data_IF_860859095237
#
_entry.id   IF_860859095237
#
_cell.length_a   1.000
_cell.length_b   1.000
_cell.length_c   1.000
_cell.angle_alpha   90.00
_cell.angle_beta   90.00
_cell.angle_gamma   90.00
#
_symmetry.space_group_name_H-M   'P 1'
#
loop_
_entity.id
_entity.type
_entity.pdbx_description
1 polymer ?
#
# COMPACT_ATOMS: atom_id res chain seq x y z
N UNK A 1 0.39 16.61 4.27
CA UNK A 1 -1.06 17.54 3.77
C UNK A 1 -0.85 18.80 4.61
N UNK A 2 -0.78 18.91 5.78
CA UNK A 2 -0.97 20.41 6.48
C UNK A 2 -0.22 21.49 5.71
N UNK A 3 0.92 21.08 5.69
CA UNK A 3 2.09 22.19 4.97
C UNK A 3 1.50 21.94 3.05
N UNK A 4 0.74 21.27 2.10
CA UNK A 4 0.58 21.41 0.95
C UNK A 4 0.09 22.90 0.56
N UNK A 5 1.57 22.87 -0.36
CA UNK A 5 0.63 24.32 -1.39
C UNK A 5 -0.64 24.91 -1.60
N UNK A 6 -0.91 25.93 -1.41
CA UNK A 6 -2.18 25.92 -2.28
C UNK A 6 -3.80 25.17 -1.60
N UNK A 7 -3.55 24.22 -0.31
CA UNK A 7 -4.10 23.93 0.28
C UNK A 7 -4.89 24.36 1.92
N UNK A 8 -6.03 24.30 2.52
CA UNK A 8 -6.20 24.06 3.69
C UNK A 8 -6.83 22.64 4.15
N UNK A 9 -6.61 22.34 5.57
CA UNK A 9 -7.49 21.44 6.25
C UNK A 9 -8.45 21.29 6.81
N UNK A 10 -9.25 20.74 6.95
CA UNK A 10 -11.11 21.03 7.13
C UNK A 10 -11.10 19.72 7.99
N UNK A 11 -11.14 20.09 9.63
CA UNK A 11 -10.71 18.84 10.51
C UNK A 11 -12.11 19.43 11.48
N UNK A 12 -13.17 18.53 11.75
CA UNK A 12 -13.63 18.71 12.76
C UNK A 12 -13.08 18.80 14.26
N UNK A 13 -13.57 20.09 14.95
CA UNK A 13 -12.73 19.68 16.57
C UNK A 13 -13.27 18.43 17.19
N UNK A 14 -14.78 18.07 17.16
CA UNK A 14 -15.65 16.84 17.80
C UNK A 14 -14.83 16.06 17.66
N UNK A 15 -14.66 15.15 16.36
CA UNK A 15 -13.67 13.95 16.34
C UNK A 15 -12.59 13.99 17.13
N UNK A 16 -12.25 14.96 17.97
CA UNK A 16 -10.77 14.67 18.77
C UNK A 16 -11.14 15.30 20.34
N UNK A 17 -12.76 15.37 20.48
CA UNK A 17 -13.02 15.36 21.90
C UNK A 17 -12.34 14.27 22.77
N UNK A 18 -12.01 14.56 23.94
CA UNK A 18 -11.25 13.76 25.62
C UNK A 18 -9.84 12.86 24.73
N UNK A 19 -9.47 13.40 23.27
CA UNK A 19 -8.36 12.91 22.97
C UNK A 19 -6.94 12.96 23.26
N UNK A 20 -7.12 14.56 24.46
CA UNK A 20 -5.12 14.51 25.08
C UNK A 20 -5.05 14.15 25.90
N UNK A 21 -6.28 13.31 26.82
CA UNK A 21 -5.83 12.70 27.91
C UNK A 21 -5.28 10.76 27.84
N UNK A 22 -6.16 10.74 26.30
CA UNK A 22 -5.63 8.88 25.73
C UNK A 22 -4.64 8.95 24.82
N UNK A 23 -4.09 10.01 24.60
CA UNK A 23 -2.47 9.94 24.06
C UNK A 23 -1.78 10.52 24.99
N UNK A 24 -1.25 10.51 26.07
CA UNK A 24 0.12 10.67 27.17
C UNK A 24 0.14 9.19 27.61
N UNK A 25 -0.10 7.95 27.01
CA UNK A 25 0.20 6.77 27.20
C UNK A 25 0.67 6.02 25.95
N UNK A 26 0.61 6.32 24.74
CA UNK A 26 0.59 6.09 23.46
C UNK A 26 2.33 5.97 22.93
N UNK A 27 2.63 4.99 22.24
CA UNK A 27 4.07 5.16 21.50
C UNK A 27 4.68 6.51 21.00
N UNK A 28 5.23 7.23 21.31
CA UNK A 28 6.37 8.32 20.62
C UNK A 28 5.80 8.30 19.13
N UNK A 29 5.84 7.73 18.71
CA UNK A 29 5.44 8.07 17.09
C UNK A 29 4.25 7.83 16.91
N UNK A 30 3.15 7.14 17.51
CA UNK A 30 1.80 7.35 17.77
C UNK A 30 1.61 8.84 18.69
N UNK A 31 2.03 9.34 19.34
CA UNK A 31 1.55 10.43 20.12
C UNK A 31 1.75 11.58 19.33
N UNK A 32 3.10 11.81 18.92
CA UNK A 32 3.69 13.03 17.84
C UNK A 32 2.88 12.85 16.33
N UNK A 33 2.09 12.15 16.12
CA UNK A 33 0.97 11.72 14.92
C UNK A 33 -0.29 12.64 15.17
N UNK A 34 -0.85 12.34 16.58
CA UNK A 34 -1.90 12.50 17.21
C UNK A 34 -1.69 13.88 17.32
N UNK A 35 -0.78 14.22 18.21
CA UNK A 35 -1.03 15.71 18.55
C UNK A 35 -0.70 16.79 17.80
N UNK A 36 0.17 16.78 16.10
CA UNK A 36 -0.34 16.88 15.19
C UNK A 36 -1.58 17.09 14.58
N UNK A 37 -2.52 15.95 14.66
CA UNK A 37 -3.90 16.02 14.08
C UNK A 37 -4.83 17.24 15.19
N UNK A 38 -4.29 17.15 16.25
CA UNK A 38 -4.99 17.57 17.46
C UNK A 38 -4.88 19.29 17.30
N UNK A 39 -3.65 19.78 17.01
CA UNK A 39 -3.17 20.68 16.92
C UNK A 39 -4.12 21.45 15.94
N UNK A 40 -3.78 20.59 14.83
CA UNK A 40 -4.71 21.56 13.28
C UNK A 40 -5.74 21.76 13.39
N UNK A 41 -6.59 20.66 14.47
CA UNK A 41 -7.93 20.69 14.33
C UNK A 41 -8.75 21.31 15.54
N UNK A 42 -7.60 22.06 16.17
CA UNK A 42 -8.42 22.52 17.71
C UNK A 42 -7.56 24.00 17.84
N UNK A 43 -6.65 24.08 17.46
CA UNK A 43 -5.65 25.56 17.79
C UNK A 43 -6.05 26.37 16.45
N UNK A 44 -5.88 27.59 17.14
CA UNK A 44 -6.56 29.07 16.02
C UNK A 44 -5.28 29.39 15.42
N UNK A 45 -5.26 28.98 14.43
CA UNK A 45 -3.84 29.46 13.40
C UNK A 45 -3.69 30.59 13.48
N UNK A 46 -2.19 30.83 13.68
CA UNK A 46 -1.89 32.41 13.43
C UNK A 46 -2.07 33.52 12.64
N UNK A 47 -1.68 34.49 12.65
CA UNK A 47 -2.51 35.74 11.42
C UNK A 47 -1.64 35.15 9.50
N UNK A 48 -0.57 34.50 9.52
CA UNK A 48 -0.12 34.38 8.01
C UNK A 48 -0.82 33.45 8.14
N UNK A 49 -1.23 32.29 8.88
CA UNK A 49 -1.42 30.70 8.28
C UNK A 49 -2.60 30.87 8.35
N UNK A 50 -3.84 31.83 8.97
CA UNK A 50 -5.15 31.69 8.63
C UNK A 50 -4.80 33.05 7.53
N UNK A 51 -4.12 33.64 6.83
CA UNK A 51 -3.96 34.09 5.73
C UNK A 51 -3.89 33.81 4.44
N UNK A 52 -2.81 32.37 4.88
CA UNK A 52 -2.42 31.65 3.84
C UNK A 52 -3.71 30.31 3.39
N UNK A 53 -4.08 29.93 4.37
CA UNK A 53 -5.77 28.98 4.56
C UNK A 53 -6.88 29.80 3.44
N UNK A 54 -7.01 31.00 3.81
CA UNK A 54 -8.38 31.74 3.00
C UNK A 54 -8.01 31.96 2.02
N UNK A 55 -6.67 32.12 1.20
CA UNK A 55 -6.03 32.31 0.05
C UNK A 55 -6.18 30.68 -0.34
N UNK A 56 -6.36 29.70 -0.04
CA UNK A 56 -6.33 28.35 -0.38
C UNK A 56 -7.83 28.36 -1.49
N UNK A 57 -7.25 27.82 -2.61
CA UNK A 57 -8.12 27.21 -3.85
C UNK A 57 -9.01 25.99 -3.69
N UNK A 58 -7.75 25.14 -2.60
CA UNK A 58 -8.26 23.52 -2.32
C UNK A 58 -8.13 23.37 -1.17
N UNK A 59 -9.15 22.20 -0.60
CA UNK A 59 -9.59 21.90 0.80
C UNK A 59 -9.09 20.22 0.68
N UNK A 60 -8.69 19.55 2.00
CA UNK A 60 -8.60 18.26 2.22
C UNK A 60 -9.08 17.97 3.39
N UNK A 61 -10.13 16.76 4.03
CA UNK A 61 -10.04 16.71 5.60
C UNK A 61 -10.28 15.27 5.61
N UNK A 62 -10.82 14.73 7.28
CA UNK A 62 -10.67 13.57 7.39
C UNK A 62 -12.39 13.65 8.04
N UNK A 63 -12.63 12.47 7.86
CA UNK A 63 -14.13 11.89 7.94
C UNK A 63 -13.83 10.48 8.88
N UNK A 64 -14.24 10.77 10.29
CA UNK A 64 -14.29 9.46 10.65
C UNK A 64 -15.30 8.72 11.21
N UNK A 65 -15.98 8.01 11.71
CA UNK A 65 -17.47 6.87 11.95
C UNK A 65 -18.09 7.02 10.86
N UNK A 66 -17.19 6.42 9.60
CA UNK A 66 -18.02 6.18 8.34
C UNK A 66 -17.76 5.01 7.77
N UNK A 67 -18.54 4.24 7.06
CA UNK A 67 -18.19 2.99 6.28
C UNK A 67 -18.64 2.98 5.11
N UNK A 68 -18.54 2.61 3.93
CA UNK A 68 -19.12 3.04 2.76
C UNK A 68 -20.22 1.92 2.67
N UNK A 69 -21.03 2.02 2.27
CA UNK A 69 -22.29 1.35 1.97
C UNK A 69 -22.79 1.08 0.44
N UNK A 70 -23.12 2.29 -0.29
CA UNK A 70 -23.05 2.64 -1.62
C UNK A 70 -22.76 3.94 -2.50
N UNK A 71 -22.23 3.40 -4.19
CA UNK A 71 -21.81 4.24 -4.42
C UNK A 71 -22.85 5.04 -5.48
N UNK A 72 -23.53 6.59 -4.78
CA UNK A 72 -24.42 6.45 -5.74
C UNK A 72 -24.37 7.36 -7.44
N UNK A 73 -25.39 6.68 -8.39
CA UNK A 73 -25.02 7.16 -9.39
C UNK A 73 -25.56 8.70 -9.92
N UNK A 74 -25.04 9.32 -10.58
CA UNK A 74 -25.78 10.53 -11.07
C UNK A 74 -27.17 10.38 -11.76
N UNK A 75 -27.98 11.67 -12.37
CA UNK A 75 -29.16 11.02 -12.58
C UNK A 75 -29.43 10.36 -14.12
N UNK A 76 -28.42 10.07 -14.63
CA UNK A 76 -28.44 9.64 -16.29
C UNK A 76 -28.06 8.12 -15.77
N UNK A 77 -27.23 7.76 -14.71
CA UNK A 77 -26.67 6.18 -14.06
C UNK A 77 -25.63 6.05 -14.70
N UNK A 78 -24.81 7.01 -15.45
CA UNK A 78 -23.66 6.69 -16.11
C UNK A 78 -22.08 6.94 -15.34
N UNK A 79 -21.69 7.62 -14.43
CA UNK A 79 -21.20 8.19 -13.45
C UNK A 79 -21.23 8.04 -11.55
N UNK A 80 -20.43 8.03 -11.57
CA UNK A 80 -20.47 8.14 -9.57
C UNK A 80 -20.52 9.54 -9.37
N UNK A 81 -22.05 10.37 -8.56
CA UNK A 81 -22.29 11.89 -8.32
C UNK A 81 -22.53 11.52 -6.75
N UNK A 82 -22.26 10.39 -5.69
CA UNK A 82 -21.91 10.47 -4.68
C UNK A 82 -21.58 9.06 -3.68
N UNK A 83 -21.13 9.06 -2.30
CA UNK A 83 -21.04 7.91 -1.71
C UNK A 83 -22.21 8.25 -0.26
N UNK A 84 -22.92 7.02 0.01
CA UNK A 84 -23.39 7.09 0.44
C UNK A 84 -22.98 5.97 2.10
N UNK A 85 -22.65 6.62 2.87
CA UNK A 85 -21.77 6.04 4.19
C UNK A 85 -23.07 5.61 5.68
N UNK A 86 -22.44 4.72 5.99
CA UNK A 86 -23.05 4.64 7.34
C UNK A 86 -22.61 5.52 8.27
N UNK A 87 -22.95 5.81 9.44
CA UNK A 87 -22.93 6.12 10.63
C UNK A 87 -22.70 5.38 11.63
N UNK A 88 -21.14 5.32 12.05
CA UNK A 88 -20.68 4.34 12.79
C UNK A 88 -20.05 4.74 14.41
N UNK A 89 -19.91 4.10 15.19
CA UNK A 89 -19.18 4.22 16.80
C UNK A 89 -18.53 3.06 16.71
N UNK A 90 -17.61 2.91 18.19
CA UNK A 90 -16.74 2.09 18.47
C UNK A 90 -17.45 1.17 19.43
N UNK A 91 -16.94 0.12 19.47
CA UNK A 91 -17.67 -1.11 20.40
C UNK A 91 -16.10 -1.85 20.65
N UNK A 92 -15.64 -2.02 22.00
CA UNK A 92 -14.42 -2.69 22.71
C UNK A 92 -13.17 -1.71 22.70
N UNK A 93 -12.58 -2.16 23.36
CA UNK A 93 -11.25 -1.23 23.96
C UNK A 93 -10.06 -1.26 22.80
N UNK A 94 -8.81 -0.55 22.92
CA UNK A 94 -7.89 -0.40 22.32
C UNK A 94 -7.96 -0.92 20.64
N UNK A 95 -6.85 -1.84 20.40
CA UNK A 95 -6.53 -2.71 19.34
C UNK A 95 -7.41 -3.52 18.79
N UNK A 96 -8.50 -3.98 20.01
CA UNK A 96 -9.29 -4.61 19.33
C UNK A 96 -10.85 -3.89 19.34
N UNK A 97 -10.95 -2.68 19.47
CA UNK A 97 -12.15 -2.05 19.16
C UNK A 97 -12.32 -2.57 17.73
N UNK A 98 -13.83 -2.08 17.14
CA UNK A 98 -14.37 -2.28 16.23
C UNK A 98 -15.74 -1.07 15.95
N UNK A 99 -15.80 -0.66 14.80
CA UNK A 99 -16.67 0.23 13.93
C UNK A 99 -17.88 -0.91 13.73
N UNK A 100 -19.19 0.10 14.40
CA UNK A 100 -20.76 -0.87 14.52
C UNK A 100 -21.19 0.16 13.76
N UNK A 101 -22.32 -0.41 12.97
CA UNK A 101 -23.22 0.80 12.67
C UNK A 101 -24.49 1.40 13.79
N UNK A 102 -24.46 2.65 13.59
CA UNK A 102 -25.60 3.13 14.26
C UNK A 102 -27.02 3.10 14.10
N UNK A 103 -27.26 2.65 12.54
CA UNK A 103 -28.48 2.75 11.71
C UNK A 103 -28.59 4.28 10.95
N UNK A 104 -28.10 5.43 11.14
CA UNK A 104 -27.82 6.73 10.70
C UNK A 104 -26.97 6.43 9.29
N UNK A 105 -27.44 7.47 8.28
CA UNK A 105 -26.58 7.36 6.75
C UNK A 105 -26.50 8.56 6.72
N UNK A 106 -25.62 9.34 5.97
CA UNK A 106 -25.00 10.15 5.09
C UNK A 106 -24.52 9.76 3.63
N UNK A 107 -25.01 10.65 3.28
CA UNK A 107 -25.13 11.09 1.54
C UNK A 107 -23.81 12.00 1.48
N UNK A 108 -22.92 11.62 0.53
CA UNK A 108 -21.24 12.40 0.43
C UNK A 108 -21.37 12.91 -0.86
N UNK A 109 -21.85 13.85 -2.04
CA UNK A 109 -21.44 14.41 -2.58
C UNK A 109 -20.21 14.49 -3.50
N UNK A 110 -19.72 13.44 -4.35
CA UNK A 110 -18.41 13.46 -4.95
C UNK A 110 -18.50 12.80 -6.48
N UNK A 111 -17.43 13.04 -6.93
CA UNK A 111 -16.99 13.08 -8.65
C UNK A 111 -16.49 11.76 -8.92
N UNK A 112 -15.45 10.94 -7.70
CA UNK A 112 -14.35 10.43 -7.72
C UNK A 112 -14.59 9.38 -6.33
N UNK A 113 -14.21 8.30 -6.22
CA UNK A 113 -14.66 7.30 -5.11
C UNK A 113 -12.89 6.28 -5.72
N UNK A 114 -11.99 6.91 -4.43
CA UNK A 114 -10.81 6.13 -4.88
C UNK A 114 -10.60 4.93 -3.04
N UNK A 115 -10.71 3.84 -3.21
CA UNK A 115 -10.51 2.70 -2.37
C UNK A 115 -9.26 2.60 -2.13
N UNK A 116 -8.20 2.58 -0.90
CA UNK A 116 -7.47 3.09 -0.05
C UNK A 116 -7.59 2.08 0.93
N UNK A 117 -8.09 0.96 1.21
CA UNK A 117 -8.37 0.04 2.41
C UNK A 117 -7.13 -1.28 2.52
N UNK A 118 -6.27 -1.21 1.56
CA UNK A 118 -5.30 -2.15 1.66
C UNK A 118 -5.20 -3.24 0.69
N UNK A 119 -4.56 -4.00 0.42
CA UNK A 119 -4.17 -5.09 -0.66
C UNK A 119 -4.50 -6.37 -0.30
N UNK A 120 -3.98 -7.78 -0.78
CA UNK A 120 -4.34 -9.01 -0.69
C UNK A 120 -3.26 -9.47 -1.74
N UNK A 121 -2.19 -10.26 -1.38
CA UNK A 121 -1.91 -11.20 -2.32
C UNK A 121 -2.59 -11.92 -3.30
N UNK A 122 -2.13 -12.78 -3.95
CA UNK A 122 -3.26 -13.77 -4.77
C UNK A 122 -2.65 -15.20 -4.97
N UNK A 123 -3.08 -16.04 -5.28
CA UNK A 123 -2.71 -17.60 -5.23
C UNK A 123 -1.90 -17.26 -6.93
N UNK A 124 -0.63 -18.29 -6.76
CA UNK A 124 0.30 -17.55 -8.31
C UNK A 124 0.11 -19.12 -8.70
N UNK A 125 0.38 -20.65 -7.92
CA UNK A 125 0.35 -21.69 -8.54
C UNK A 125 -0.28 -22.49 -7.23
N UNK A 126 -0.98 -23.56 -8.19
CA UNK A 126 -1.08 -24.52 -7.41
C UNK A 126 -1.07 -25.77 -6.53
N UNK A 127 0.52 -25.81 -6.41
CA UNK A 127 1.49 -25.92 -5.76
C UNK A 127 1.91 -25.51 -4.31
N UNK A 128 1.60 -24.07 -4.45
CA UNK A 128 1.63 -23.00 -3.16
C UNK A 128 0.55 -22.78 -2.27
N UNK A 129 0.90 -22.93 -1.43
CA UNK A 129 -0.49 -23.19 -0.30
C UNK A 129 -0.77 -21.79 0.53
N UNK A 130 -1.85 -21.35 0.18
CA UNK A 130 -2.74 -19.66 0.44
C UNK A 130 -3.34 -19.62 1.16
N UNK A 131 -4.16 -18.48 2.37
CA UNK A 131 -4.69 -18.24 3.25
C UNK A 131 -5.44 -17.17 2.29
N UNK A 132 -6.37 -17.67 1.72
CA UNK A 132 -7.73 -16.82 1.35
C UNK A 132 -7.88 -15.42 2.51
N UNK A 133 -8.57 -15.66 3.72
CA UNK A 133 -8.65 -14.79 4.64
C UNK A 133 -8.04 -13.63 4.73
N UNK A 134 -6.46 -14.11 4.84
CA UNK A 134 -5.24 -13.10 5.06
C UNK A 134 -4.54 -12.85 3.49
N UNK A 135 -4.79 -13.29 2.94
CA UNK A 135 -4.14 -12.73 1.50
C UNK A 135 -2.59 -13.36 1.48
N UNK A 136 -2.48 -14.23 1.92
CA UNK A 136 -0.77 -14.26 2.26
C UNK A 136 -0.26 -16.12 1.99
N UNK A 137 0.87 -16.34 2.01
CA UNK A 137 1.59 -17.52 1.55
C UNK A 137 1.61 -18.31 3.10
N UNK A 138 0.79 -19.49 4.07
CA UNK A 138 1.09 -19.71 4.91
C UNK A 138 2.40 -20.07 5.21
N UNK A 139 3.47 -19.62 6.24
CA UNK A 139 4.32 -20.00 6.45
C UNK A 139 5.00 -20.18 8.24
N UNK A 140 6.43 -20.16 8.30
CA UNK A 140 6.81 -20.38 9.77
C UNK A 140 7.93 -19.87 9.33
N UNK A 141 8.42 -18.52 10.03
CA UNK A 141 10.09 -17.42 9.68
C UNK A 141 10.23 -17.62 8.24
N UNK A 142 9.14 -17.56 7.72
CA UNK A 142 9.21 -17.21 6.38
C UNK A 142 9.27 -18.89 5.04
N UNK A 143 9.77 -19.83 5.88
CA UNK A 143 9.53 -21.60 5.47
C UNK A 143 7.88 -21.48 4.70
N UNK A 144 7.59 -21.85 4.03
CA UNK A 144 6.20 -22.44 2.94
C UNK A 144 5.54 -23.31 3.84
N UNK A 145 4.64 -23.65 4.78
CA UNK A 145 3.95 -25.02 5.54
C UNK A 145 4.07 -26.05 4.37
N UNK A 146 4.24 -26.86 4.88
CA UNK A 146 4.14 -28.43 4.24
C UNK A 146 5.04 -28.61 2.59
N UNK A 147 5.65 -27.37 2.52
CA UNK A 147 6.39 -27.35 1.34
C UNK A 147 7.90 -27.53 1.36
N UNK A 148 9.01 -28.10 1.57
CA UNK A 148 10.30 -28.27 1.79
C UNK A 148 11.14 -27.60 0.78
N UNK A 149 11.70 -26.73 1.23
CA UNK A 149 12.64 -25.77 0.37
C UNK A 149 11.95 -24.67 -0.47
N UNK A 150 10.66 -24.64 -0.26
CA UNK A 150 9.61 -23.11 -0.28
C UNK A 150 9.77 -22.57 0.32
N UNK A 151 10.33 -20.79 0.19
CA UNK A 151 10.13 -19.78 1.20
C UNK A 151 9.07 -18.49 0.49
N UNK A 152 9.11 -17.55 1.56
CA UNK A 152 8.54 -16.60 1.31
C UNK A 152 9.23 -14.91 1.97
N UNK A 153 9.18 -13.83 1.69
CA UNK A 153 9.37 -13.06 2.31
C UNK A 153 8.33 -11.74 1.72
N UNK A 154 8.80 -9.91 2.37
CA UNK A 154 7.65 -9.48 2.10
C UNK A 154 6.33 -9.66 2.29
N UNK A 155 5.92 -8.49 1.24
CA UNK A 155 3.68 -8.88 1.79
C UNK A 155 3.49 -9.97 1.57
N UNK A 156 3.99 -10.91 0.76
CA UNK A 156 3.61 -12.08 0.29
C UNK A 156 3.42 -13.01 1.73
N UNK A 157 4.20 -13.09 2.35
CA UNK A 157 4.58 -13.29 3.84
C UNK A 157 3.73 -13.07 4.89
N UNK A 158 4.03 -11.33 4.71
CA UNK A 158 3.73 -10.74 6.01
C UNK A 158 1.78 -9.98 6.15
N UNK A 159 1.58 -9.74 4.81
CA UNK A 159 0.77 -8.98 4.34
C UNK A 159 1.05 -7.50 3.88
N UNK A 160 0.15 -6.42 3.34
CA UNK A 160 0.56 -5.71 3.15
C UNK A 160 0.54 -3.81 3.93
N UNK A 161 1.47 -4.23 5.13
CA UNK A 161 1.32 -3.38 6.05
C UNK A 161 2.56 -2.20 5.86
N UNK A 162 3.69 -3.03 6.16
CA UNK A 162 5.07 -2.90 6.68
C UNK A 162 5.89 -2.02 5.42
N UNK A 163 6.33 -0.39 5.92
CA UNK A 163 7.12 0.23 4.55
C UNK A 163 8.40 -1.06 4.41
N UNK A 164 9.37 -0.16 3.66
CA UNK A 164 10.62 -0.47 2.76
C UNK A 164 11.24 -1.29 3.69
N UNK A 165 11.59 -0.67 4.95
CA UNK A 165 12.63 -1.04 6.18
C UNK A 165 12.30 -2.53 6.66
N UNK A 166 10.80 -2.24 7.07
CA UNK A 166 10.36 -3.25 7.58
C UNK A 166 10.23 -5.02 6.77
N UNK A 167 9.99 -4.60 5.12
CA UNK A 167 10.31 -5.36 4.30
C UNK A 167 11.59 -6.33 4.40
N UNK A 168 12.76 -4.96 3.99
CA UNK A 168 14.23 -5.63 3.86
C UNK A 168 14.70 -6.07 5.37
N UNK A 169 14.55 -5.82 6.42
CA UNK A 169 14.47 -6.53 7.78
C UNK A 169 14.12 -7.93 7.76
N UNK A 170 12.72 -7.75 7.29
CA UNK A 170 11.68 -9.19 6.84
C UNK A 170 12.09 -10.08 6.00
N UNK A 171 12.91 -9.75 5.00
CA UNK A 171 13.81 -10.39 4.21
C UNK A 171 15.10 -10.67 4.53
N UNK A 172 15.56 -10.22 5.46
CA UNK A 172 17.06 -10.81 6.09
C UNK A 172 16.48 -11.90 6.94
N UNK A 173 15.32 -11.63 7.70
CA UNK A 173 15.22 -12.90 8.51
C UNK A 173 14.99 -14.28 7.85
N UNK A 174 13.94 -14.10 6.36
CA UNK A 174 13.90 -15.35 5.48
C UNK A 174 14.86 -15.99 4.85
N UNK A 175 16.32 -15.14 4.44
CA UNK A 175 17.52 -15.41 3.94
C UNK A 175 18.03 -15.74 5.28
N UNK A 176 18.08 -15.50 6.21
CA UNK A 176 19.00 -16.41 7.45
C UNK A 176 18.29 -17.60 7.72
N UNK A 177 17.15 -17.68 7.66
CA UNK A 177 16.59 -19.54 7.42
C UNK A 177 16.67 -20.24 6.68
N UNK A 178 16.74 -19.51 5.42
CA UNK A 178 17.28 -20.80 4.50
C UNK A 178 18.48 -21.25 4.76
N UNK A 179 19.91 -19.80 4.78
CA UNK A 179 20.61 -20.30 5.19
C UNK A 179 21.13 -21.47 6.39
N UNK A 180 20.41 -21.75 7.29
CA UNK A 180 20.03 -22.11 8.46
C UNK A 180 20.25 -23.40 7.82
N UNK A 181 19.10 -23.93 6.83
CA UNK A 181 18.14 -25.06 6.52
C UNK A 181 19.77 -25.57 5.39
N UNK A 182 20.45 -24.67 4.73
CA UNK A 182 21.39 -25.51 3.92
C UNK A 182 22.05 -25.88 4.72
N UNK A 183 22.75 -25.15 5.36
CA UNK A 183 24.03 -25.32 6.52
C UNK A 183 23.50 -26.80 7.19
N UNK A 184 22.37 -26.51 7.84
CA UNK A 184 22.10 -28.09 8.23
C UNK A 184 21.24 -29.52 7.36
N UNK A 185 21.52 -28.93 6.17
CA UNK A 185 21.65 -30.16 4.67
C UNK A 185 19.80 -30.43 4.93
N UNK A 186 18.92 -29.53 4.86
CA UNK A 186 17.43 -29.88 5.06
C UNK A 186 16.81 -29.28 4.20
N UNK A 187 18.12 -28.58 2.62
CA UNK A 187 17.74 -28.78 1.17
C UNK A 187 18.40 -29.46 0.47
N UNK A 188 17.56 -29.52 -0.93
CA UNK A 188 18.00 -30.99 -1.76
C UNK A 188 19.36 -30.82 -1.90
N UNK A 189 20.16 -32.12 -1.30
CA UNK A 189 21.60 -32.48 -2.42
C UNK A 189 21.94 -32.88 -3.35
N UNK A 190 22.96 -32.35 -3.96
CA UNK A 190 23.64 -32.72 -5.37
C UNK A 190 23.27 -31.13 -6.01
N UNK A 191 23.78 -31.55 -7.57
CA UNK A 191 23.89 -30.72 -8.24
C UNK A 191 22.20 -30.25 -8.32
N UNK A 192 22.22 -28.50 -8.42
CA UNK A 192 20.34 -27.89 -9.16
C UNK A 192 21.47 -26.90 -10.55
N UNK A 193 20.58 -27.21 -11.29
CA UNK A 193 21.12 -26.47 -12.49
C UNK A 193 20.13 -25.04 -12.66
N UNK A 194 19.83 -24.58 -11.92
CA UNK A 194 19.30 -23.51 -11.69
C UNK A 194 18.98 -22.83 -12.75
N UNK A 195 18.90 -21.73 -13.20
CA UNK A 195 18.26 -20.99 -14.86
C UNK A 195 18.68 -21.92 -16.01
N UNK A 196 19.87 -22.65 -16.14
CA UNK A 196 20.13 -23.35 -17.15
C UNK A 196 18.93 -24.18 -17.65
N UNK A 197 18.64 -24.93 -16.47
CA UNK A 197 17.52 -25.85 -17.12
C UNK A 197 16.04 -24.92 -17.09
N UNK A 198 15.73 -23.65 -16.54
CA UNK A 198 14.87 -23.05 -16.86
C UNK A 198 14.52 -21.85 -18.21
N UNK A 199 15.84 -21.72 -18.45
CA UNK A 199 16.04 -20.68 -19.90
C UNK A 199 15.48 -21.96 -20.87
N UNK A 200 16.60 -23.31 -21.08
CA UNK A 200 15.77 -23.83 -22.23
C UNK A 200 14.28 -24.49 -21.88
N UNK A 201 13.18 -24.59 -20.75
CA UNK A 201 11.76 -24.15 -20.73
C UNK A 201 11.44 -23.26 -21.01
N UNK A 202 11.77 -22.26 -20.92
CA UNK A 202 11.48 -20.99 -21.50
C UNK A 202 11.58 -20.72 -22.92
N UNK A 203 12.08 -21.24 -23.15
CA UNK A 203 13.20 -21.12 -24.71
C UNK A 203 11.69 -21.98 -25.73
N UNK A 204 11.42 -23.17 -24.99
CA UNK A 204 10.40 -24.02 -26.21
C UNK A 204 9.14 -23.82 -25.59
N UNK A 205 9.13 -22.79 -24.87
CA UNK A 205 7.56 -22.08 -24.78
C UNK A 205 7.74 -21.12 -25.50
N UNK A 206 8.55 -20.38 -25.85
CA UNK A 206 8.48 -19.14 -26.54
C UNK A 206 8.29 -17.71 -25.55
N UNK A 207 8.54 -18.00 -24.20
CA UNK A 207 8.87 -16.78 -23.80
C UNK A 207 10.41 -16.19 -23.62
N UNK A 208 10.37 -14.94 -24.15
CA UNK A 208 11.77 -14.35 -23.93
C UNK A 208 11.89 -13.36 -22.44
N UNK A 209 13.07 -13.83 -21.58
CA UNK A 209 13.18 -12.93 -20.09
C UNK A 209 13.84 -12.07 -20.85
N UNK A 210 13.86 -10.91 -20.06
CA UNK A 210 13.68 -9.79 -19.71
C UNK A 210 15.51 -9.44 -18.88
N UNK A 211 16.55 -9.21 -19.53
CA UNK A 211 17.78 -9.81 -18.50
C UNK A 211 17.87 -7.73 -17.96
N UNK A 212 18.51 -7.59 -16.74
CA UNK A 212 19.29 -6.66 -16.06
C UNK A 212 19.42 -5.44 -17.00
N UNK A 213 20.27 -6.30 -18.10
CA UNK A 213 21.00 -5.34 -19.74
C UNK A 213 20.41 -4.61 -20.18
N UNK A 214 18.71 -5.41 -20.42
CA UNK A 214 17.88 -4.60 -21.15
C UNK A 214 17.16 -3.94 -20.54
N UNK A 215 16.99 -4.51 -19.58
CA UNK A 215 16.48 -3.24 -18.44
C UNK A 215 17.09 -1.71 -18.36
N UNK A 216 17.92 -1.92 -18.08
CA UNK A 216 18.97 -0.48 -18.27
C UNK A 216 19.08 0.16 -19.15
N UNK A 217 18.31 -0.42 -20.44
CA UNK A 217 18.38 0.45 -21.60
C UNK A 217 16.91 1.12 -21.81
N UNK A 218 15.99 0.54 -21.15
CA UNK A 218 14.74 1.44 -20.71
C UNK A 218 15.37 2.63 -19.73
N UNK A 219 15.61 2.37 -18.99
CA UNK A 219 15.84 2.92 -18.22
C UNK A 219 16.80 4.25 -18.43
N UNK A 220 17.79 3.85 -19.52
CA UNK A 220 18.32 5.06 -19.64
C UNK A 220 17.59 6.38 -20.34
N UNK A 221 16.72 5.25 -21.68
CA UNK A 221 15.40 5.69 -22.61
C UNK A 221 14.69 6.70 -21.73
N UNK A 222 14.03 6.41 -20.35
CA UNK A 222 13.03 6.81 -19.80
C UNK A 222 13.71 7.83 -19.08
N UNK A 223 14.90 8.14 -18.70
CA UNK A 223 15.65 9.41 -18.05
C UNK A 223 16.09 9.99 -18.91
N UNK A 224 16.67 9.93 -20.90
CA UNK A 224 16.56 10.76 -21.85
C UNK A 224 15.46 11.48 -22.31
N UNK A 225 14.37 11.03 -22.10
CA UNK A 225 12.83 11.86 -22.30
C UNK A 225 12.19 12.76 -20.77
N UNK A 226 12.85 12.09 -20.39
CA UNK A 226 12.73 13.24 -18.67
C UNK A 226 13.83 14.58 -18.87
N UNK A 227 14.77 14.59 -19.33
CA UNK A 227 15.67 15.65 -19.38
C UNK A 227 15.10 17.03 -20.00
N UNK A 228 14.05 16.93 -21.84
CA UNK A 228 13.90 17.90 -22.28
C UNK A 228 12.46 18.23 -21.26
N UNK A 229 12.18 17.84 -20.38
CA UNK A 229 10.50 18.54 -19.31
C UNK A 229 11.54 18.25 -17.85
N UNK A 230 12.55 19.23 -17.86
CA UNK A 230 13.23 18.80 -16.12
C UNK A 230 12.70 17.76 -15.64
N UNK A 231 11.88 16.88 -15.96
CA UNK A 231 12.00 15.52 -15.40
C UNK A 231 13.05 14.61 -14.81
N UNK A 232 12.59 13.78 -13.82
CA UNK A 232 13.85 12.81 -13.22
C UNK A 232 13.72 11.25 -14.33
N UNK A 233 12.90 11.50 -15.06
CA UNK A 233 12.51 10.33 -16.00
C UNK A 233 11.06 10.61 -16.56
N UNK A 234 10.67 10.57 -17.95
CA UNK A 234 9.02 9.92 -18.54
C UNK A 234 9.60 8.54 -18.73
N UNK A 235 7.98 7.78 -17.88
CA UNK A 235 8.22 6.67 -18.26
C UNK A 235 7.48 6.03 -19.06
N UNK A 236 7.63 4.89 -19.78
CA UNK A 236 6.94 4.44 -21.11
C UNK A 236 6.28 3.69 -20.29
N UNK A 237 5.16 3.32 -21.25
CA UNK A 237 3.31 3.15 -20.69
C UNK A 237 2.93 1.98 -20.84
N UNK A 238 3.53 2.07 -22.81
CA UNK A 238 2.88 0.76 -23.49
C UNK A 238 4.19 -0.81 -23.65
N UNK A 239 3.38 -1.39 -23.07
CA UNK A 239 4.42 -2.67 -23.51
C UNK A 239 4.72 -3.29 -24.68
N UNK A 240 4.33 -2.34 -25.39
CA UNK A 240 4.53 -2.57 -27.08
C UNK A 240 6.00 -2.03 -27.46
N UNK A 241 5.42 -0.68 -26.97
CA UNK A 241 6.82 0.05 -27.01
C UNK A 241 8.21 -0.55 -25.94
N UNK A 242 8.29 -0.72 -24.82
CA UNK A 242 9.02 -0.96 -23.80
C UNK A 242 10.11 -1.92 -25.13
N UNK A 243 8.93 -3.15 -25.07
CA UNK A 243 9.51 -4.45 -25.84
C UNK A 243 10.07 -4.20 -27.41
N UNK A 244 9.49 -3.53 -28.15
CA UNK A 244 10.41 -2.86 -29.53
C UNK A 244 11.64 -1.82 -28.84
N UNK A 245 11.61 -1.14 -27.88
CA UNK A 245 12.99 -0.57 -27.52
C UNK A 245 13.97 -1.96 -27.43
N UNK A 246 13.54 -2.72 -26.89
CA UNK A 246 14.54 -4.07 -26.83
C UNK A 246 14.98 -5.31 -27.72
N UNK A 247 13.94 -4.49 -28.94
CA UNK A 247 14.90 -5.40 -30.21
C UNK A 247 13.54 -7.14 -29.85
N UNK A 248 12.66 -6.40 -29.55
CA UNK A 248 11.43 -7.66 -29.44
C UNK A 248 9.98 -7.66 -29.94
#
# INVERSE_FOLDING_TARGET
MIQLPGTRPILDPADFLGLQDRIKEVPRPRKRLTELLLRTATEKPGVEEAARQALASRAWGLRFFRSPLQVLPSPDGRRAAGIRLAITRLEGVGEAARAVPTGDMEDLPCGLVLSSVGYKSRPIDPSVPFDPKLGVIPNMEGRVVDVPGLYCSGWVKRGPTGVITTTMTDSFLTSQTLLQDLEAGLLPSGPRPGYSAIKALLSSRGVRPISFSDWEKLDAEEMSRGQGAGKPREKLLDPQEMLRLLGR
#
